data_IF_552685477399
#
_entry.id   IF_552685477399
#
_cell.length_a   1.000
_cell.length_b   1.000
_cell.length_c   1.000
_cell.angle_alpha   90.00
_cell.angle_beta   90.00
_cell.angle_gamma   90.00
#
_symmetry.space_group_name_H-M   'P 1'
#
loop_
_entity.id
_entity.type
_entity.pdbx_description
1 polymer ?
#
# COMPACT_ATOMS: atom_id res chain seq x y z
N UNK A 1 15.51 25.71 9.62
CA UNK A 1 14.21 24.68 10.81
C UNK A 1 14.32 23.43 9.83
N UNK A 2 14.77 21.84 9.56
CA UNK A 2 14.33 21.37 9.20
C UNK A 2 12.78 20.26 9.42
N UNK A 3 12.10 20.06 9.27
CA UNK A 3 10.62 19.86 9.55
C UNK A 3 11.12 18.27 9.77
N UNK A 4 10.91 17.43 10.96
CA UNK A 4 10.98 16.08 11.25
C UNK A 4 10.14 15.26 10.08
N UNK A 5 10.14 13.97 9.35
CA UNK A 5 9.48 13.06 8.65
C UNK A 5 8.55 12.69 9.78
N UNK A 6 7.20 12.61 8.92
CA UNK A 6 5.82 12.26 9.48
C UNK A 6 5.20 11.32 9.22
N UNK A 7 5.05 10.17 10.09
CA UNK A 7 5.22 8.59 9.47
C UNK A 7 3.45 8.57 9.89
N UNK A 8 2.89 8.39 8.59
CA UNK A 8 1.08 8.26 8.78
C UNK A 8 1.19 6.39 8.54
N UNK A 9 0.38 6.26 9.90
CA UNK A 9 -0.25 4.77 9.97
C UNK A 9 -1.34 5.00 9.46
N UNK A 10 -1.99 4.12 8.02
CA UNK A 10 -2.51 4.01 7.34
C UNK A 10 -3.52 2.68 8.11
N UNK A 11 -4.22 2.59 9.34
CA UNK A 11 -4.85 1.41 9.41
C UNK A 11 -5.83 1.71 8.40
N UNK A 12 -5.94 0.30 7.47
CA UNK A 12 -7.04 0.22 6.27
C UNK A 12 -8.47 -0.15 7.11
N UNK A 13 -9.06 1.05 6.83
CA UNK A 13 -10.43 1.18 7.34
C UNK A 13 -10.85 0.43 6.35
N UNK A 14 -11.38 -0.47 6.28
CA UNK A 14 -11.25 -1.60 5.31
C UNK A 14 -13.08 -1.06 5.57
N UNK A 15 -13.53 -0.82 4.34
CA UNK A 15 -15.45 -0.95 4.43
C UNK A 15 -15.50 -1.82 4.22
N UNK A 16 -16.33 -2.83 4.90
CA UNK A 16 -17.01 -4.05 5.07
C UNK A 16 -17.26 -4.06 3.58
N UNK A 17 -17.27 -5.62 3.24
CA UNK A 17 -17.35 -6.28 2.05
C UNK A 17 -19.75 -5.65 1.68
N UNK A 18 -20.03 -5.35 2.95
CA UNK A 18 -21.48 -5.03 2.79
C UNK A 18 -22.21 -3.34 2.07
N UNK A 19 -20.73 -3.35 2.25
CA UNK A 19 -20.72 -1.57 1.44
C UNK A 19 -20.63 -1.46 0.06
N UNK A 20 -20.35 -3.06 -0.20
CA UNK A 20 -20.12 -2.99 -1.87
C UNK A 20 -20.58 -3.46 -3.02
N UNK A 21 -21.97 -4.08 -2.01
CA UNK A 21 -23.25 -4.67 -2.84
C UNK A 21 -24.19 -3.47 -3.00
N UNK A 22 -23.83 -2.57 -2.56
CA UNK A 22 -25.10 -1.86 -2.37
C UNK A 22 -25.25 -0.93 -3.98
N UNK A 23 -26.52 -0.17 -4.33
CA UNK A 23 -26.54 -0.25 -5.71
C UNK A 23 -26.67 0.75 -6.32
N UNK A 24 -25.55 0.81 -7.72
CA UNK A 24 -25.97 1.97 -8.70
C UNK A 24 -25.67 3.40 -8.34
N UNK A 25 -24.93 3.85 -7.04
CA UNK A 25 -24.81 5.49 -7.15
C UNK A 25 -23.06 5.66 -6.73
N UNK A 26 -22.38 5.06 -6.91
CA UNK A 26 -20.98 4.97 -6.87
C UNK A 26 -20.36 5.91 -7.31
N UNK A 27 -19.41 6.41 -5.99
CA UNK A 27 -18.70 8.03 -6.59
C UNK A 27 -17.19 8.10 -5.74
N UNK A 28 -16.71 8.79 -6.10
CA UNK A 28 -15.74 9.61 -5.72
C UNK A 28 -15.95 9.97 -4.68
N UNK A 29 -15.90 10.44 -3.08
CA UNK A 29 -15.92 11.55 -2.38
C UNK A 29 -14.76 11.59 -1.69
N UNK A 30 -14.44 13.36 -1.79
CA UNK A 30 -13.26 13.73 -1.45
C UNK A 30 -13.56 14.30 0.20
N UNK A 31 -12.46 13.44 0.90
CA UNK A 31 -13.14 13.64 2.33
C UNK A 31 -11.56 14.65 2.76
N UNK A 32 -12.17 16.14 2.50
CA UNK A 32 -10.42 16.82 3.39
C UNK A 32 -10.90 16.43 5.33
N UNK A 33 -9.76 15.94 4.96
CA UNK A 33 -8.99 15.96 6.58
C UNK A 33 -7.66 16.39 6.67
N UNK A 34 -8.07 17.68 7.16
CA UNK A 34 -6.43 18.19 7.65
C UNK A 34 -5.70 17.48 8.64
N UNK A 35 -4.49 16.66 8.18
CA UNK A 35 -3.90 16.53 9.39
C UNK A 35 -2.13 17.24 9.51
N UNK A 36 -2.40 17.82 10.31
CA UNK A 36 -1.04 18.93 10.59
C UNK A 36 -0.80 20.03 9.65
N UNK A 37 -0.07 20.84 9.61
CA UNK A 37 0.04 21.83 8.63
C UNK A 37 0.29 22.24 7.24
N UNK A 38 0.62 20.95 6.84
CA UNK A 38 0.86 20.70 5.18
C UNK A 38 -0.36 20.28 4.69
N UNK A 39 -1.43 20.08 6.04
CA UNK A 39 -2.93 18.78 5.26
C UNK A 39 -2.48 18.18 4.80
N UNK A 40 -3.50 16.67 4.88
CA UNK A 40 -3.08 15.81 3.98
C UNK A 40 -4.86 15.75 3.09
N UNK A 41 -4.74 16.07 1.92
CA UNK A 41 -6.65 15.65 1.47
C UNK A 41 -6.79 14.11 0.94
N UNK A 42 -7.57 13.73 0.97
CA UNK A 42 -7.87 12.19 0.69
C UNK A 42 -9.31 12.09 0.05
N UNK A 43 -8.60 11.57 -1.32
CA UNK A 43 -10.14 11.00 -2.08
C UNK A 43 -10.32 9.55 -1.63
N UNK A 44 -11.45 9.29 -1.16
CA UNK A 44 -12.13 8.08 -1.06
C UNK A 44 -13.16 7.47 -2.36
N UNK A 45 -12.72 6.89 -3.10
CA UNK A 45 -13.25 5.97 -4.22
C UNK A 45 -14.17 4.98 -3.22
N UNK A 46 -15.75 5.30 -3.41
CA UNK A 46 -16.59 4.16 -2.78
C UNK A 46 -17.18 3.88 -4.17
N UNK A 47 -17.05 3.14 -4.53
CA UNK A 47 -17.59 2.47 -6.45
C UNK A 47 -17.69 1.01 -6.35
N UNK A 48 -19.01 0.58 -7.14
CA UNK A 48 -19.17 -0.36 -7.55
C UNK A 48 -17.99 -1.14 -7.85
N UNK A 49 -17.93 -2.68 -7.48
CA UNK A 49 -16.41 -3.75 -8.28
C UNK A 49 -17.12 -4.53 -8.86
N UNK A 50 -16.73 -4.70 -10.16
CA UNK A 50 -17.06 -6.04 -11.10
C UNK A 50 -16.17 -6.96 -11.13
N UNK A 51 -16.34 -8.15 -11.50
CA UNK A 51 -15.76 -9.35 -12.06
C UNK A 51 -14.55 -8.93 -12.69
N UNK A 52 -15.20 -7.54 -13.58
CA UNK A 52 -14.33 -7.53 -14.90
C UNK A 52 -12.91 -6.55 -14.28
N UNK A 53 -11.69 -7.51 -14.32
CA UNK A 53 -10.49 -6.37 -14.45
C UNK A 53 -9.85 -5.31 -14.98
N UNK A 54 -10.65 -5.44 -16.60
CA UNK A 54 -10.39 -4.25 -17.16
C UNK A 54 -11.08 -3.53 -17.23
N UNK A 55 -12.01 -3.30 -17.06
CA UNK A 55 -13.49 -2.40 -16.18
C UNK A 55 -12.90 -1.90 -15.19
N UNK A 56 -12.52 -2.36 -13.97
CA UNK A 56 -12.35 -2.07 -12.90
C UNK A 56 -10.77 -1.43 -12.65
N UNK A 57 -10.07 -1.56 -13.72
CA UNK A 57 -8.71 -0.40 -13.97
C UNK A 57 -9.00 0.59 -14.61
N UNK A 58 -9.95 0.73 -15.76
CA UNK A 58 -10.86 1.72 -16.51
C UNK A 58 -11.36 2.83 -14.89
N UNK A 59 -11.92 2.32 -14.26
CA UNK A 59 -13.36 2.93 -13.39
C UNK A 59 -12.03 3.90 -12.23
N UNK A 60 -11.32 2.77 -11.95
CA UNK A 60 -10.13 3.39 -10.87
C UNK A 60 -9.20 4.00 -11.40
N UNK A 61 -8.83 4.29 -13.18
CA UNK A 61 -8.24 5.36 -13.96
C UNK A 61 -8.98 6.23 -13.94
N UNK A 62 -9.71 6.48 -14.05
CA UNK A 62 -11.58 7.50 -14.09
C UNK A 62 -11.44 8.16 -12.59
N UNK A 63 -11.22 7.23 -11.61
CA UNK A 63 -11.71 8.01 -10.20
C UNK A 63 -9.91 8.32 -9.82
N UNK A 64 -8.77 7.72 -10.36
CA UNK A 64 -7.48 9.17 -9.85
C UNK A 64 -7.74 10.23 -10.33
N UNK A 65 -7.94 10.08 -12.06
CA UNK A 65 -7.91 11.57 -12.48
C UNK A 65 -9.18 12.19 -11.70
N UNK A 66 -10.30 12.01 -11.47
CA UNK A 66 -10.89 12.65 -10.49
C UNK A 66 -10.99 13.55 -9.07
N UNK A 67 -9.93 12.60 -8.58
CA UNK A 67 -9.50 12.73 -6.89
C UNK A 67 -8.76 13.63 -7.39
N UNK A 68 -7.82 13.92 -8.44
CA UNK A 68 -6.55 15.06 -8.84
C UNK A 68 -7.36 15.88 -9.42
N UNK A 69 -8.50 16.05 -9.90
CA UNK A 69 -9.12 17.34 -10.48
C UNK A 69 -9.98 18.01 -8.72
N UNK A 70 -9.93 17.00 -8.30
CA UNK A 70 -10.63 17.67 -6.39
C UNK A 70 -9.55 18.21 -5.40
N UNK A 71 -8.10 18.41 -6.39
CA UNK A 71 -7.31 18.62 -5.38
C UNK A 71 -6.76 17.71 -4.23
N UNK A 72 -7.54 16.88 -3.98
CA UNK A 72 -6.74 15.68 -3.04
C UNK A 72 -4.79 14.98 -3.74
N UNK A 73 -4.53 14.96 -2.49
CA UNK A 73 -2.92 14.50 -2.00
C UNK A 73 -2.87 13.13 -2.23
N UNK A 74 -3.95 12.00 -1.80
CA UNK A 74 -4.24 10.78 -1.53
C UNK A 74 -5.21 10.10 -2.18
N UNK A 75 -5.33 9.12 -3.13
CA UNK A 75 -6.79 8.04 -3.33
C UNK A 75 -6.56 6.95 -2.56
N UNK A 76 -7.62 6.69 -1.81
CA UNK A 76 -7.48 5.36 -1.07
C UNK A 76 -9.01 4.72 -1.79
N UNK A 77 -8.66 3.79 -2.79
CA UNK A 77 -9.56 3.01 -2.86
C UNK A 77 -10.35 1.33 -2.15
N UNK A 78 -11.31 1.34 -2.38
CA UNK A 78 -11.82 -0.31 -1.75
C UNK A 78 -11.21 -1.56 -1.48
N UNK A 79 -11.55 -2.32 -0.99
CA UNK A 79 -10.55 -3.63 -1.48
C UNK A 79 -11.32 -4.45 -2.27
N UNK A 80 -10.02 -5.60 -2.89
CA UNK A 80 -10.27 -5.95 -4.29
C UNK A 80 -11.04 -5.00 -5.39
N UNK A 81 -10.68 -3.56 -5.23
CA UNK A 81 -10.44 -2.63 -6.49
C UNK A 81 -10.05 -3.04 -7.44
N UNK A 82 -8.99 -3.79 -7.80
CA UNK A 82 -8.49 -4.41 -9.37
C UNK A 82 -9.18 -5.47 -9.88
N UNK A 83 -9.50 -6.75 -8.93
CA UNK A 83 -10.17 -7.64 -9.24
C UNK A 83 -11.68 -7.91 -9.02
N UNK A 84 -12.78 -7.50 -8.34
CA UNK A 84 -13.74 -8.02 -7.43
C UNK A 84 -13.49 -9.07 -6.36
N UNK A 85 -14.83 -9.12 -5.64
CA UNK A 85 -14.58 -9.90 -4.59
C UNK A 85 -14.17 -11.74 -4.78
N UNK A 86 -14.29 -11.87 -3.25
CA UNK A 86 -14.70 -13.38 -3.65
C UNK A 86 -16.01 -13.79 -4.09
N UNK A 87 -16.39 -14.74 -5.15
CA UNK A 87 -17.28 -15.76 -5.47
C UNK A 87 -17.44 -16.69 -4.85
N UNK A 88 -18.21 -17.98 -4.95
CA UNK A 88 -18.33 -19.56 -4.20
C UNK A 88 -16.96 -19.78 -4.74
N UNK A 89 -16.62 -19.83 -6.11
CA UNK A 89 -15.85 -20.74 -6.73
C UNK A 89 -15.15 -19.93 -7.95
N UNK A 90 -13.80 -19.24 -7.26
CA UNK A 90 -13.37 -18.31 -8.06
C UNK A 90 -11.58 -18.28 -8.76
N UNK A 91 -11.49 -19.61 -8.34
CA UNK A 91 -10.23 -19.92 -8.78
C UNK A 91 -9.53 -19.54 -9.80
N UNK A 92 -10.17 -19.69 -11.02
CA UNK A 92 -10.63 -18.84 -12.60
C UNK A 92 -10.53 -17.01 -12.26
N UNK A 93 -11.45 -17.26 -11.84
CA UNK A 93 -11.41 -16.01 -11.84
C UNK A 93 -10.52 -14.81 -10.89
N UNK A 94 -9.90 -15.27 -10.24
CA UNK A 94 -8.69 -14.35 -9.42
C UNK A 94 -7.46 -14.69 -10.00
N UNK A 95 -7.04 -16.22 -10.41
CA UNK A 95 -5.84 -16.19 -11.57
C UNK A 95 -5.91 -15.10 -12.61
N UNK A 96 -6.84 -15.25 -13.29
CA UNK A 96 -6.51 -13.66 -14.23
C UNK A 96 -7.19 -12.95 -13.99
N UNK A 97 -7.36 -12.43 -12.37
CA UNK A 97 -7.54 -11.11 -12.06
C UNK A 97 -6.03 -10.65 -10.98
N UNK A 98 -5.07 -11.31 -11.18
CA UNK A 98 -3.52 -11.28 -10.78
C UNK A 98 -3.17 -9.63 -11.11
N UNK A 99 -3.29 -8.88 -9.84
CA UNK A 99 -3.43 -7.39 -9.34
C UNK A 99 -2.46 -6.77 -10.13
N UNK A 100 -1.12 -7.41 -10.48
CA UNK A 100 -0.13 -6.51 -11.19
C UNK A 100 -0.28 -6.36 -12.33
N UNK A 101 -1.46 -5.58 -12.82
CA UNK A 101 -1.31 -4.87 -14.69
C UNK A 101 -0.29 -3.37 -14.72
N UNK A 102 1.12 -4.11 -15.12
CA UNK A 102 2.07 -2.73 -15.01
C UNK A 102 1.54 -2.15 -16.19
N UNK A 103 0.51 -2.08 -17.03
CA UNK A 103 0.01 -1.03 -17.71
C UNK A 103 -0.44 0.17 -17.27
N UNK A 104 -1.68 -0.72 -16.44
CA UNK A 104 -2.45 0.07 -15.45
C UNK A 104 -1.69 0.58 -14.47
N UNK A 105 -0.67 0.18 -14.07
CA UNK A 105 -0.18 0.95 -12.62
C UNK A 105 0.95 1.79 -13.24
N UNK A 106 1.84 1.65 -14.65
CA UNK A 106 2.17 3.02 -15.37
C UNK A 106 1.39 4.27 -15.44
N UNK A 107 0.24 3.89 -16.03
CA UNK A 107 -0.78 4.97 -16.06
C UNK A 107 -1.02 5.56 -15.01
N UNK A 108 -1.21 4.83 -13.92
CA UNK A 108 -1.82 5.25 -12.21
C UNK A 108 -0.81 6.06 -11.97
N UNK A 109 0.06 5.66 -12.20
CA UNK A 109 2.18 6.10 -11.43
C UNK A 109 1.99 7.59 -12.23
N UNK A 110 1.86 7.63 -13.77
CA UNK A 110 1.86 8.97 -14.61
C UNK A 110 0.85 10.26 -14.56
N UNK A 111 0.13 9.74 -13.85
CA UNK A 111 -0.92 10.91 -12.84
C UNK A 111 -0.18 11.75 -11.59
N UNK A 112 0.61 10.88 -10.90
CA UNK A 112 1.16 11.74 -9.99
C UNK A 112 1.69 12.95 -10.25
N UNK A 113 2.16 14.11 -9.14
CA UNK A 113 2.52 14.98 -9.49
C UNK A 113 3.02 15.92 -8.08
N UNK A 114 3.31 16.65 -8.09
CA UNK A 114 3.93 17.59 -6.65
C UNK A 114 2.54 17.83 -5.64
N UNK A 115 1.19 17.82 -6.71
CA UNK A 115 0.02 18.01 -5.59
C UNK A 115 -0.46 16.36 -5.00
N UNK A 116 -0.54 15.83 -6.22
CA UNK A 116 -1.70 14.24 -6.22
C UNK A 116 0.04 13.05 -6.25
N UNK A 117 0.08 12.70 -4.71
CA UNK A 117 1.41 12.00 -4.78
C UNK A 117 0.94 10.47 -4.34
N UNK A 118 -0.12 9.83 -4.19
CA UNK A 118 -0.35 8.72 -3.49
C UNK A 118 -1.39 8.07 -3.88
N UNK A 119 -1.51 6.92 -4.70
CA UNK A 119 -2.70 6.21 -4.80
C UNK A 119 -2.44 5.00 -3.94
N UNK A 120 -3.32 4.35 -3.64
CA UNK A 120 -3.14 2.94 -2.33
C UNK A 120 -4.67 1.95 -3.13
N UNK A 121 -3.86 1.17 -4.29
CA UNK A 121 -4.66 0.12 -4.45
C UNK A 121 -4.84 -0.88 -3.94
N UNK A 122 -5.85 -1.75 -4.11
CA UNK A 122 -5.86 -3.21 -3.69
C UNK A 122 -6.77 -4.40 -4.65
N UNK A 123 -5.89 -5.45 -4.77
CA UNK A 123 -6.24 -6.97 -5.27
C UNK A 123 -5.48 -7.97 -5.01
N UNK A 124 -5.96 -9.16 -5.81
CA UNK A 124 -5.16 -10.36 -5.32
C UNK A 124 -3.86 -10.59 -6.17
N UNK A 125 -2.64 -10.68 -5.53
CA UNK A 125 -1.86 -10.79 -5.93
C UNK A 125 -0.90 -12.34 -5.92
N UNK A 126 -0.47 -13.07 -7.02
CA UNK A 126 -0.16 -14.30 -6.98
C UNK A 126 1.02 -14.52 -6.35
N UNK A 127 1.01 -15.43 -5.57
CA UNK A 127 2.34 -16.13 -4.83
C UNK A 127 2.52 -17.50 -5.70
N UNK A 128 4.07 -17.82 -5.70
CA UNK A 128 3.93 -19.13 -5.71
C UNK A 128 4.32 -19.78 -4.72
N UNK A 129 4.33 -21.57 -4.99
CA UNK A 129 4.46 -22.59 -3.64
C UNK A 129 4.13 -24.11 -3.97
N UNK A 130 4.36 -24.60 -2.80
CA UNK A 130 4.17 -26.08 -3.33
C UNK A 130 2.60 -26.59 -2.69
N UNK A 131 1.66 -25.12 -2.26
CA UNK A 131 0.49 -25.68 -1.22
C UNK A 131 -0.78 -25.06 -2.61
N UNK A 132 -0.63 -25.29 -3.82
CA UNK A 132 -1.34 -24.62 -4.86
C UNK A 132 -1.28 -23.44 -5.40
N UNK A 133 -1.94 -23.01 -6.21
CA UNK A 133 -1.93 -21.37 -6.56
C UNK A 133 -2.84 -20.37 -5.38
N UNK A 134 -2.42 -20.04 -4.41
CA UNK A 134 -2.36 -19.37 -3.06
C UNK A 134 -2.61 -17.82 -3.72
N UNK A 135 -3.43 -16.76 -3.14
CA UNK A 135 -2.86 -15.36 -3.42
C UNK A 135 -2.55 -14.81 -2.14
N UNK A 136 -1.89 -13.41 -2.26
CA UNK A 136 -2.00 -12.30 -1.16
C UNK A 136 -3.29 -11.07 -1.76
N UNK A 137 -3.58 -11.26 -0.10
CA UNK A 137 -4.62 -9.74 -0.11
C UNK A 137 -3.48 -8.98 -0.25
N UNK A 138 -3.36 -7.76 -1.37
CA UNK A 138 -2.37 -6.81 -0.97
C UNK A 138 -2.63 -5.90 -1.58
N UNK A 139 -2.07 -4.62 -0.66
CA UNK A 139 -2.46 -3.33 -1.20
C UNK A 139 -1.14 -2.73 -1.51
N UNK A 140 -1.01 -2.00 -2.90
CA UNK A 140 0.09 -1.32 -3.46
C UNK A 140 -0.33 0.16 -3.01
N UNK A 141 1.13 0.61 -2.61
CA UNK A 141 1.32 2.34 -2.58
C UNK A 141 2.20 2.31 -3.84
N UNK A 142 1.45 3.15 -4.63
CA UNK A 142 1.40 4.16 -6.00
C UNK A 142 2.43 5.36 -5.52
N UNK A 143 3.33 5.42 -5.60
CA UNK A 143 4.11 6.61 -4.88
C UNK A 143 5.35 7.32 -6.07
N UNK A 144 5.95 8.31 -5.86
CA UNK A 144 7.18 8.74 -6.97
C UNK A 144 8.05 7.60 -6.71
N UNK A 145 8.45 6.82 -6.04
CA UNK A 145 9.30 5.97 -6.00
C UNK A 145 9.10 4.06 -6.23
N UNK A 146 7.27 4.17 -6.71
CA UNK A 146 7.30 3.08 -7.08
C UNK A 146 7.46 2.74 -8.75
N UNK A 147 8.03 1.96 -9.06
CA UNK A 147 8.34 0.92 -10.58
C UNK A 147 7.86 -0.32 -11.11
N UNK A 148 6.69 0.49 -11.99
CA UNK A 148 6.05 -0.85 -12.31
C UNK A 148 7.26 -1.29 -12.98
N UNK A 149 8.20 -1.28 -13.77
CA UNK A 149 9.16 -2.18 -14.35
C UNK A 149 9.86 -3.35 -13.62
N UNK A 150 10.27 -2.27 -12.28
CA UNK A 150 11.02 -3.26 -11.27
C UNK A 150 9.98 -3.37 -9.97
N UNK A 151 9.03 -5.25 -10.22
CA UNK A 151 8.16 -5.71 -8.99
C UNK A 151 8.82 -5.43 -7.71
N UNK A 152 10.55 -5.77 -7.58
CA UNK A 152 11.57 -6.40 -6.28
C UNK A 152 11.63 -5.24 -6.26
N UNK A 153 11.92 -4.01 -6.16
CA UNK A 153 11.72 -2.48 -5.98
C UNK A 153 10.89 -2.29 -5.24
N UNK A 154 10.01 -2.55 -5.92
CA UNK A 154 8.19 -2.02 -4.91
C UNK A 154 7.86 -3.23 -3.89
N UNK A 155 8.37 -3.98 -3.68
CA UNK A 155 8.11 -5.11 -2.36
C UNK A 155 8.02 -4.34 -1.07
N UNK A 156 8.66 -3.23 -0.94
CA UNK A 156 8.39 -2.60 0.12
C UNK A 156 7.48 -1.56 0.55
N UNK A 157 6.66 -1.36 -0.85
CA UNK A 157 5.90 -0.06 -0.78
C UNK A 157 4.56 -1.46 -1.29
N UNK A 158 4.44 -2.84 -0.83
CA UNK A 158 3.18 -3.60 -0.69
C UNK A 158 2.86 -4.32 0.86
N UNK A 159 1.21 -4.57 0.99
CA UNK A 159 1.02 -4.30 1.96
C UNK A 159 0.62 -6.04 1.74
N UNK A 160 0.39 -7.17 2.22
CA UNK A 160 -0.53 -8.40 2.26
C UNK A 160 -0.58 -8.21 3.76
N UNK A 161 -2.16 -8.64 3.77
CA UNK A 161 -2.99 -8.69 4.88
C UNK A 161 -2.75 -9.88 5.76
N UNK A 162 -2.50 -9.65 6.96
CA UNK A 162 -1.93 -10.69 7.90
C UNK A 162 -2.72 -11.23 8.17
N UNK A 163 -4.44 -10.57 8.28
CA UNK A 163 -6.05 -11.26 8.93
C UNK A 163 -6.51 -11.74 7.99
N UNK A 164 -6.30 -12.56 6.96
CA UNK A 164 -7.50 -12.58 5.86
C UNK A 164 -9.13 -12.93 7.21
N UNK A 165 -9.84 -12.68 7.08
CA UNK A 165 -11.40 -12.71 7.96
C UNK A 165 -11.35 -14.64 7.53
N UNK A 166 -12.20 -15.19 8.81
CA UNK A 166 -12.86 -16.56 8.28
C UNK A 166 -13.63 -16.69 7.19
N UNK A 167 -13.63 -17.60 6.42
CA UNK A 167 -14.36 -17.98 5.32
C UNK A 167 -13.66 -18.05 3.87
N UNK A 168 -14.18 -17.66 3.11
CA UNK A 168 -13.87 -17.34 1.23
C UNK A 168 -12.48 -16.76 1.29
N UNK A 169 -12.30 -15.77 1.88
CA UNK A 169 -10.51 -15.45 1.72
C UNK A 169 -9.72 -16.19 2.20
N UNK A 170 -10.03 -16.57 3.46
CA UNK A 170 -8.96 -18.08 3.91
C UNK A 170 -9.19 -18.91 3.00
N UNK A 171 -9.30 -19.54 2.36
CA UNK A 171 -9.98 -20.46 0.79
C UNK A 171 -9.00 -20.29 0.07
N UNK A 172 -8.71 -18.88 -0.38
CA UNK A 172 -8.19 -18.20 -1.86
C UNK A 172 -6.75 -17.85 -1.35
N UNK A 173 -6.85 -17.04 -0.16
CA UNK A 173 -5.12 -16.61 0.48
C UNK A 173 -4.52 -17.23 1.58
N UNK A 174 -3.65 -16.78 1.67
CA UNK A 174 -2.33 -16.98 2.59
C UNK A 174 -2.69 -15.35 3.41
N UNK A 175 -1.81 -15.25 4.65
CA UNK A 175 -1.69 -14.13 5.66
C UNK A 175 0.03 -13.90 5.07
N UNK A 176 -0.44 -12.05 4.98
CA UNK A 176 1.14 -11.74 5.20
C UNK A 176 2.06 -11.49 5.71
N UNK A 177 3.11 -11.57 5.81
CA UNK A 177 4.01 -11.70 7.13
C UNK A 177 4.67 -9.92 7.83
N UNK A 178 3.97 -8.81 7.41
CA UNK A 178 3.97 -7.72 7.69
C UNK A 178 2.56 -7.57 8.31
N UNK A 179 2.75 -6.76 9.65
CA UNK A 179 1.28 -5.87 9.79
C UNK A 179 0.78 -4.47 9.32
N UNK A 180 1.85 -3.97 9.22
CA UNK A 180 1.92 -2.40 8.89
C UNK A 180 2.70 -2.29 7.55
N UNK A 181 2.04 -1.56 6.96
CA UNK A 181 2.62 -0.55 5.74
C UNK A 181 2.48 0.83 6.17
N UNK A 182 3.95 1.62 6.20
CA UNK A 182 4.17 3.01 7.11
C UNK A 182 4.98 3.19 5.81
N UNK A 183 4.44 4.88 4.98
CA UNK A 183 5.37 5.76 4.57
C UNK A 183 5.32 7.36 5.00
N UNK A 184 6.46 8.06 4.10
CA UNK A 184 6.30 9.11 4.88
C UNK A 184 5.54 10.35 4.32
N UNK A 185 4.91 11.14 5.07
CA UNK A 185 3.99 12.33 4.20
C UNK A 185 4.66 13.79 4.04
N UNK A 186 5.19 14.18 3.16
CA UNK A 186 5.83 15.40 3.48
C UNK A 186 4.79 16.52 4.05
N UNK A 187 5.07 16.98 5.34
CA UNK A 187 4.24 18.45 5.85
C UNK A 187 2.71 17.87 6.24
N UNK A 188 3.38 16.38 6.37
CA UNK A 188 1.31 16.07 7.89
C UNK A 188 2.56 16.08 9.16
N UNK A 189 1.76 16.90 9.73
CA UNK A 189 2.47 16.78 11.81
C UNK A 189 1.76 15.43 12.27
N UNK A 190 2.63 14.70 12.67
CA UNK A 190 2.18 13.52 13.57
C UNK A 190 1.36 13.77 14.90
N UNK A 191 0.39 14.19 15.27
CA UNK A 191 -0.86 14.72 15.55
C UNK A 191 -0.76 13.19 16.58
N UNK A 192 -0.06 11.89 16.20
CA UNK A 192 -0.53 10.58 17.07
C UNK A 192 0.83 10.48 17.99
N UNK A 193 1.39 11.11 19.23
CA UNK A 193 2.36 10.54 20.06
C UNK A 193 1.52 10.41 21.44
N UNK A 194 1.13 9.53 21.93
CA UNK A 194 0.73 8.92 22.87
C UNK A 194 2.80 8.08 23.27
N UNK A 195 3.15 9.07 24.17
CA UNK A 195 4.32 8.69 24.87
C UNK A 195 3.25 7.50 25.85
N UNK A 196 3.77 6.18 25.61
CA UNK A 196 3.12 5.00 25.96
C UNK A 196 3.44 3.46 26.10
N UNK A 197 4.84 3.21 26.29
CA UNK A 197 5.57 1.91 25.91
C UNK A 197 4.73 0.86 25.73
N UNK A 198 4.61 0.10 24.50
CA UNK A 198 4.77 -0.88 24.39
C UNK A 198 5.73 -1.30 23.63
N UNK A 199 6.48 -2.09 24.50
CA UNK A 199 7.69 -2.78 24.33
C UNK A 199 7.78 -3.31 22.66
N UNK A 200 8.39 -3.11 21.81
CA UNK A 200 8.65 -3.54 20.76
C UNK A 200 9.99 -3.71 20.72
N UNK A 201 10.31 -5.11 20.10
CA UNK A 201 12.02 -5.18 19.42
C UNK A 201 12.63 -4.03 19.16
N UNK A 202 13.81 -3.88 19.49
CA UNK A 202 14.52 -3.26 18.33
C UNK A 202 14.72 -4.26 16.93
N UNK A 203 14.20 -2.92 16.40
CA UNK A 203 14.21 -3.42 14.99
C UNK A 203 15.44 -2.47 14.23
N UNK A 204 16.45 -3.02 13.47
CA UNK A 204 17.44 -2.14 12.90
C UNK A 204 16.76 -0.84 12.17
N UNK A 205 17.02 0.17 12.46
CA UNK A 205 17.22 1.34 11.74
C UNK A 205 17.34 1.50 9.91
N UNK A 206 16.21 1.56 9.11
CA UNK A 206 16.15 1.79 8.31
C UNK A 206 16.57 2.54 7.54
N UNK A 207 17.58 2.19 6.43
CA UNK A 207 18.38 2.94 5.44
C UNK A 207 17.89 4.32 5.45
N UNK A 208 18.63 5.52 5.26
CA UNK A 208 18.36 6.63 4.41
C UNK A 208 18.92 6.49 3.54
N UNK A 209 17.92 6.94 2.42
CA UNK A 209 18.41 7.19 0.99
C UNK A 209 18.67 8.65 1.08
N UNK A 210 19.64 9.42 1.51
CA UNK A 210 20.37 10.63 1.30
C UNK A 210 20.19 11.41 -0.14
N UNK A 211 19.49 12.46 -0.44
CA UNK A 211 19.49 13.18 -1.27
C UNK A 211 20.89 13.78 -2.06
N UNK A 212 21.23 13.09 -3.01
CA UNK A 212 22.42 14.12 -3.82
C UNK A 212 23.79 13.82 -3.42
N UNK A 213 24.74 12.61 -3.63
CA UNK A 213 25.71 13.44 -5.10
C UNK A 213 27.03 12.27 -4.54
N UNK A 214 27.21 11.64 -6.00
CA UNK A 214 28.15 10.90 -6.45
C UNK A 214 28.39 9.37 -5.44
N UNK A 215 28.53 8.19 -6.02
CA UNK A 215 28.98 7.01 -5.52
C UNK A 215 30.22 6.92 -5.38
N UNK A 216 31.10 7.33 -4.22
CA UNK A 216 32.26 6.25 -4.26
C UNK A 216 32.85 6.36 -2.43
N UNK A 217 32.83 4.82 -2.50
CA UNK A 217 33.08 4.47 -1.12
C UNK A 217 32.28 4.75 -0.15
N UNK A 218 31.56 3.61 0.14
CA UNK A 218 31.01 3.04 1.07
C UNK A 218 31.74 1.50 1.41
N UNK A 219 32.88 1.81 2.32
CA UNK A 219 33.34 0.58 3.08
C UNK A 219 32.50 -0.42 4.37
N UNK A 220 32.15 -1.45 4.37
CA UNK A 220 31.44 -1.90 4.98
C UNK A 220 32.09 -1.39 6.78
N UNK A 221 31.63 -1.39 7.79
CA UNK A 221 31.57 -1.17 8.98
C UNK A 221 32.52 -2.40 9.70
N UNK A 222 33.68 -2.09 10.04
CA UNK A 222 34.35 -3.53 10.68
C UNK A 222 34.09 -4.74 11.40
N UNK A 223 34.03 -5.33 11.36
CA UNK A 223 34.01 -6.73 12.86
C UNK A 223 34.57 -6.28 13.55
N UNK A 224 34.26 -6.07 14.43
CA UNK A 224 34.71 -5.67 15.55
C UNK A 224 35.38 -6.67 16.44
N UNK A 225 36.10 -6.96 16.76
CA UNK A 225 37.32 -8.85 17.44
C UNK A 225 36.58 -9.06 18.47
N UNK A 226 36.38 -9.93 18.85
CA UNK A 226 35.63 -11.17 19.87
C UNK A 226 36.91 -11.02 21.36
N UNK A 227 35.85 -10.36 21.89
CA UNK A 227 36.94 -10.32 23.21
C UNK A 227 37.37 -11.64 23.60
N UNK A 228 38.29 -11.57 24.22
CA UNK A 228 39.03 -12.88 25.23
C UNK A 228 38.83 -13.43 26.35
N UNK A 229 38.32 -14.51 26.43
CA UNK A 229 37.69 -15.01 27.98
C UNK A 229 39.17 -14.33 29.68
N UNK A 230 38.68 -13.95 29.90
CA UNK A 230 39.84 -14.07 31.49
C UNK A 230 39.39 -14.99 31.91
N UNK A 231 40.41 -15.86 31.92
CA UNK A 231 40.10 -17.12 33.10
C UNK A 231 40.22 -16.78 34.49
N UNK A 232 39.69 -17.46 35.71
CA UNK A 232 39.52 -16.73 36.54
C UNK A 232 42.23 -17.75 37.89
#
# INVERSE_FOLDING_TARGET
MTSLPTTLLLATVLLPPASQESPAGGGVEVVEKTVGPGGMTVAIANVPISHDPGRNGRDLLSHARRAKQLGANLLLTPEFGLSGGFCDDCWEHIAESDARDDALFAELKALLDDRFRYILVNGPRRVGGDDGPRFLNSTYLICEDFDPDDPAADEALIYDKTFPPAGREQVYTRSGMRDVLTFDTPGVASACSPAGTWGSPRWPRSWRCGTGSTPSSCSPPGEGAPNAPTAP
#
